data_IF_923223083902
#
_entry.id   IF_923223083902
#
_cell.length_a   1.000
_cell.length_b   1.000
_cell.length_c   1.000
_cell.angle_alpha   90.00
_cell.angle_beta   90.00
_cell.angle_gamma   90.00
#
_symmetry.space_group_name_H-M   'P 1'
#
loop_
_entity.id
_entity.type
_entity.pdbx_description
1 polymer ?
#
# COMPACT_ATOMS: atom_id res chain seq x y z
N UNK A 1 6.64 3.83 -0.94
CA UNK A 1 5.30 3.77 -0.77
C UNK A 1 5.13 1.85 -0.01
N UNK A 2 5.15 1.29 -1.15
CA UNK A 2 5.05 -0.59 -0.35
C UNK A 2 6.25 -0.73 0.50
N UNK A 3 7.15 -0.48 0.49
CA UNK A 3 8.33 -0.99 1.80
C UNK A 3 7.97 -0.03 2.80
N UNK A 4 7.31 0.83 2.69
CA UNK A 4 6.97 2.01 3.85
C UNK A 4 6.11 0.96 4.54
N UNK A 5 4.93 0.54 4.07
CA UNK A 5 3.66 -0.06 4.40
C UNK A 5 4.56 -1.39 4.88
N UNK A 6 5.20 -1.89 4.36
CA UNK A 6 5.90 -3.28 5.30
C UNK A 6 6.57 -2.97 6.50
N UNK A 7 7.46 -2.03 6.27
CA UNK A 7 7.95 -1.80 7.56
C UNK A 7 7.20 -1.19 8.42
N UNK A 8 6.20 -0.29 8.41
CA UNK A 8 5.48 -0.15 9.55
C UNK A 8 4.50 -1.27 9.93
N UNK A 9 4.12 -2.02 9.08
CA UNK A 9 3.67 -3.71 9.58
C UNK A 9 4.96 -4.30 10.55
N UNK A 10 6.12 -4.54 9.91
CA UNK A 10 6.54 -5.07 10.61
C UNK A 10 7.43 -4.78 12.25
N UNK A 11 7.10 -3.00 12.36
CA UNK A 11 7.69 -2.52 13.42
C UNK A 11 6.47 -2.65 14.04
N UNK A 12 5.06 -2.40 14.22
CA UNK A 12 4.23 -2.39 14.94
C UNK A 12 3.89 -4.48 15.32
N UNK A 13 4.20 -5.30 14.46
CA UNK A 13 4.42 -6.71 15.30
C UNK A 13 5.08 -6.84 16.05
N UNK A 14 6.83 -5.75 15.48
CA UNK A 14 7.54 -6.00 16.49
C UNK A 14 7.60 -6.14 17.93
N UNK A 15 7.06 -4.62 17.80
CA UNK A 15 6.81 -3.49 18.79
C UNK A 15 5.80 -4.11 19.89
N UNK A 16 4.70 -5.27 19.14
CA UNK A 16 3.65 -5.57 20.15
C UNK A 16 3.11 -4.28 20.29
N UNK A 17 2.54 -3.59 18.94
CA UNK A 17 1.80 -1.97 19.38
C UNK A 17 0.50 -2.48 17.68
N UNK A 18 -0.34 -1.78 18.12
CA UNK A 18 -1.60 -1.81 16.99
C UNK A 18 -1.24 -0.90 15.95
N UNK A 19 -1.40 -1.24 14.84
CA UNK A 19 -1.36 -0.44 13.39
C UNK A 19 -3.33 -0.26 13.18
N UNK A 20 -3.60 1.14 13.88
CA UNK A 20 -4.82 1.91 13.50
C UNK A 20 -4.97 2.21 11.51
N UNK A 21 -4.56 1.99 11.12
CA UNK A 21 -4.70 2.48 9.61
C UNK A 21 -3.47 2.68 8.80
N UNK A 22 -4.04 2.93 7.54
CA UNK A 22 -2.94 3.40 6.84
C UNK A 22 -3.72 5.18 6.16
N UNK A 23 -2.60 5.82 5.85
CA UNK A 23 -3.01 7.45 5.00
C UNK A 23 -3.07 6.56 3.55
N UNK A 24 -3.44 6.94 2.61
CA UNK A 24 -3.11 7.19 1.18
C UNK A 24 -3.95 7.51 0.07
N UNK A 25 -2.98 8.98 -0.67
CA UNK A 25 -3.61 9.17 -1.67
C UNK A 25 -3.55 8.54 -2.78
N UNK A 26 -4.74 8.52 -3.56
CA UNK A 26 -5.55 7.50 -4.65
C UNK A 26 -6.45 7.95 -5.48
N UNK A 27 -6.81 7.37 -6.79
CA UNK A 27 -7.53 7.63 -7.53
C UNK A 27 -8.25 6.21 -7.98
N UNK A 28 -9.44 6.04 -8.59
CA UNK A 28 -10.20 5.40 -9.32
C UNK A 28 -10.18 5.09 -10.46
N UNK A 29 -9.19 6.58 -11.29
CA UNK A 29 -8.86 6.75 -12.68
C UNK A 29 -7.76 5.80 -13.05
N UNK A 30 -7.07 5.18 -14.29
CA UNK A 30 -5.77 4.84 -14.82
C UNK A 30 -5.17 6.00 -14.97
N UNK A 31 -4.48 6.47 -13.68
CA UNK A 31 -3.78 7.90 -14.17
C UNK A 31 -2.01 7.01 -14.05
N UNK A 32 -1.02 7.84 -14.39
CA UNK A 32 -0.03 8.00 -15.00
C UNK A 32 1.34 8.65 -13.54
N UNK A 33 0.48 8.46 -12.23
CA UNK A 33 1.38 9.49 -11.11
C UNK A 33 2.25 8.96 -10.40
N UNK A 34 2.17 7.93 -10.18
CA UNK A 34 3.21 6.95 -9.33
C UNK A 34 4.12 5.97 -10.65
N UNK A 35 5.69 5.51 -10.14
CA UNK A 35 5.58 5.28 -10.85
C UNK A 35 6.11 3.60 -10.07
N UNK A 36 6.06 2.53 -11.40
CA UNK A 36 5.82 1.22 -10.43
C UNK A 36 4.44 0.31 -10.70
N UNK A 37 4.42 -0.54 -9.39
CA UNK A 37 2.87 -1.00 -9.12
C UNK A 37 3.27 -1.96 -10.14
N UNK A 38 1.75 -2.98 -10.65
CA UNK A 38 1.77 -4.64 -11.02
C UNK A 38 2.02 -3.75 -12.97
N UNK A 39 1.93 -2.84 -13.38
CA UNK A 39 1.85 -1.96 -14.66
C UNK A 39 3.92 -1.67 -14.85
N UNK A 40 4.73 -2.27 -14.04
CA UNK A 40 5.50 -1.69 -14.12
C UNK A 40 5.95 0.17 -14.60
N UNK A 41 5.23 0.73 -14.74
CA UNK A 41 4.73 2.34 -15.03
C UNK A 41 6.55 3.26 -14.51
N UNK A 42 7.21 3.61 -15.43
CA UNK A 42 8.62 4.36 -15.65
C UNK A 42 8.27 5.86 -15.35
N UNK A 43 9.32 6.42 -14.99
CA UNK A 43 9.31 7.91 -15.36
C UNK A 43 8.88 8.35 -16.46
N UNK A 44 9.03 7.70 -17.46
CA UNK A 44 9.07 8.09 -19.04
C UNK A 44 7.35 8.04 -19.50
N UNK A 45 6.61 7.17 -18.63
CA UNK A 45 5.44 7.17 -18.75
C UNK A 45 4.48 8.16 -17.63
N UNK A 46 5.09 8.95 -17.16
CA UNK A 46 4.24 9.83 -16.09
C UNK A 46 3.10 10.92 -17.35
N UNK A 47 3.98 11.67 -17.85
CA UNK A 47 3.48 12.08 -19.12
C UNK A 47 1.79 11.55 -19.52
N UNK A 48 1.95 10.83 -20.04
CA UNK A 48 1.10 9.87 -20.48
C UNK A 48 -0.47 10.41 -19.87
N UNK A 49 -0.58 10.38 -18.28
CA UNK A 49 -1.96 10.73 -18.17
C UNK A 49 -1.62 10.99 -16.66
N UNK A 50 -0.81 12.38 -15.98
CA UNK A 50 -0.50 13.12 -15.14
C UNK A 50 -1.64 13.92 -14.96
N UNK A 51 -2.49 13.69 -14.25
CA UNK A 51 -3.82 14.59 -14.18
C UNK A 51 -3.86 15.59 -12.64
N UNK A 52 -3.13 15.48 -11.42
CA UNK A 52 -3.21 15.81 -10.42
C UNK A 52 -2.14 16.94 -10.34
N UNK A 53 -2.47 18.13 -9.90
CA UNK A 53 -1.81 19.63 -9.54
C UNK A 53 -1.25 19.65 -8.54
N UNK A 54 -1.62 18.61 -7.61
CA UNK A 54 -0.56 17.99 -5.95
C UNK A 54 0.04 17.01 -6.19
N UNK A 55 0.15 16.41 -5.10
CA UNK A 55 0.98 15.08 -4.95
C UNK A 55 0.35 13.96 -5.82
N UNK A 56 1.51 13.06 -6.65
CA UNK A 56 1.08 11.87 -7.00
C UNK A 56 -0.09 10.76 -6.45
N UNK A 57 -1.03 10.59 -7.45
CA UNK A 57 -2.14 9.42 -6.44
C UNK A 57 -1.90 8.13 -7.19
N UNK A 58 -1.98 6.98 -6.21
CA UNK A 58 -1.81 6.05 -6.91
C UNK A 58 -3.04 5.58 -7.77
N UNK A 59 -2.84 5.15 -8.69
CA UNK A 59 -3.90 4.42 -9.59
C UNK A 59 -4.29 3.02 -9.03
N UNK A 60 -5.33 2.30 -9.76
CA UNK A 60 -6.40 1.50 -9.34
C UNK A 60 -5.55 -0.28 -8.97
N UNK A 61 -4.44 -0.32 -9.75
CA UNK A 61 -3.96 -1.57 -9.68
C UNK A 61 -2.63 -1.10 -8.45
N UNK A 62 -2.14 0.17 -8.67
CA UNK A 62 -1.23 0.36 -7.50
C UNK A 62 -1.72 0.41 -5.97
N UNK A 63 -3.33 0.58 -6.13
CA UNK A 63 -3.97 0.94 -4.49
C UNK A 63 -4.47 -0.46 -4.22
N UNK A 64 -5.01 -1.60 -5.38
CA UNK A 64 -5.38 -3.15 -4.98
C UNK A 64 -4.30 -3.54 -4.68
N UNK A 65 -2.61 -3.13 -5.08
CA UNK A 65 -1.62 -3.98 -4.75
C UNK A 65 -1.31 -3.50 -2.73
N UNK A 66 -1.93 -2.37 -2.75
CA UNK A 66 -1.19 -2.09 -1.17
C UNK A 66 -2.52 -3.06 -0.29
N UNK A 67 -4.00 -2.62 -0.65
CA UNK A 67 -4.80 -3.33 -0.03
C UNK A 67 -4.95 -4.48 -0.13
N UNK A 68 -4.47 -5.39 -0.75
CA UNK A 68 -3.89 -6.98 -1.17
C UNK A 68 -2.51 -7.01 0.03
N UNK A 69 -1.86 -6.25 0.44
CA UNK A 69 -0.56 -6.32 0.99
C UNK A 69 -1.23 -6.44 2.53
N UNK A 70 -1.99 -5.37 3.19
CA UNK A 70 -2.50 -4.92 3.79
C UNK A 70 -3.39 -6.07 4.39
N UNK A 71 -4.24 -6.70 3.98
CA UNK A 71 -5.36 -7.91 4.07
C UNK A 71 -4.36 -9.11 4.64
N UNK A 72 -3.31 -9.59 3.93
CA UNK A 72 -2.38 -10.21 4.06
C UNK A 72 -1.71 -10.18 5.61
N UNK A 73 -1.62 -8.61 6.04
CA UNK A 73 -1.36 -8.33 7.18
C UNK A 73 -2.37 -8.60 8.08
N UNK A 74 -3.55 -7.91 8.22
CA UNK A 74 -4.94 -8.24 8.90
C UNK A 74 -5.03 -10.14 9.11
N UNK A 75 -4.79 -11.06 7.99
CA UNK A 75 -5.22 -12.14 8.62
C UNK A 75 -4.57 -12.72 9.38
N UNK A 76 -3.03 -12.18 9.40
CA UNK A 76 -1.95 -12.55 10.11
C UNK A 76 -2.54 -12.39 11.50
N UNK A 77 -2.34 -10.71 12.01
CA UNK A 77 -3.19 -10.55 13.12
C UNK A 77 -4.39 -11.27 13.77
N UNK A 78 -5.50 -11.61 13.23
CA UNK A 78 -6.12 -12.55 13.61
C UNK A 78 -6.15 -13.81 13.99
N UNK A 79 -4.86 -14.52 12.94
CA UNK A 79 -4.69 -15.75 13.82
C UNK A 79 -3.56 -15.80 15.37
N UNK A 80 -4.41 -15.26 16.30
CA UNK A 80 -3.81 -15.83 17.61
C UNK A 80 -3.08 -17.07 18.22
N UNK A 81 -1.96 -16.99 18.31
CA UNK A 81 -1.62 -17.95 19.57
C UNK A 81 -2.93 -18.73 19.94
N UNK A 82 -3.16 -20.21 19.82
CA UNK A 82 -3.76 -20.98 20.64
C UNK A 82 -3.01 -20.85 21.91
N UNK A 83 -3.88 -20.59 23.16
CA UNK A 83 -3.00 -20.99 24.38
C UNK A 83 -1.83 -21.52 24.93
N UNK A 84 -0.59 -21.45 25.18
CA UNK A 84 0.18 -22.34 25.74
C UNK A 84 -0.36 -22.24 27.34
N UNK A 85 -0.91 -23.47 27.34
CA UNK A 85 -1.35 -24.16 28.69
C UNK A 85 -0.40 -25.12 29.30
#
# INVERSE_FOLDING_TARGET
ILSEVQQTVMIHQRMGSYLGGVHIELTGENVTECTGGPEGLSAANLPERYTTMCDPRLNYSQSMEVAFLLSKYLKNQHKKPQEAK
#
